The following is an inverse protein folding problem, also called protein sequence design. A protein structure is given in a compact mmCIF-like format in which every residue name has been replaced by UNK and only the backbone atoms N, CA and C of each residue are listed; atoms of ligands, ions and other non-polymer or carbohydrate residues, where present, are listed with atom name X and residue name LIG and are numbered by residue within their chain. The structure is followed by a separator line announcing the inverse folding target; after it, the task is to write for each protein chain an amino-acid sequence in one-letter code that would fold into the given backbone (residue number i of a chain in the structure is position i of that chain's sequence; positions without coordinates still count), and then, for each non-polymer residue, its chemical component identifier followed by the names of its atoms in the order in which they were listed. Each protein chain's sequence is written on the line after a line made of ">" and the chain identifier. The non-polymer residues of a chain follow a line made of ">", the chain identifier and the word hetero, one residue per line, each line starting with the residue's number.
data_IF_306737951902
#
_entry.id   IF_306737951902
#
_cell.length_a   1.000
_cell.length_b   1.000
_cell.length_c   1.000
_cell.angle_alpha   90.00
_cell.angle_beta   90.00
_cell.angle_gamma   90.00
#
_symmetry.space_group_name_H-M   'P 1'
#
loop_
_entity.id
_entity.type
_entity.pdbx_description
1 polymer ?
#
# COMPACT_ATOMS: atom_id res chain seq x y z
N UNK A 1 -0.82 -12.80 7.02
CA UNK A 1 -1.58 -11.90 5.79
C UNK A 1 -1.11 -10.74 5.89
N UNK A 2 -1.85 -9.90 6.70
CA UNK A 2 -1.87 -8.40 6.09
C UNK A 2 0.06 -7.89 6.77
N UNK A 3 0.54 -8.57 7.30
CA UNK A 3 2.06 -7.58 7.38
C UNK A 3 2.67 -8.59 6.61
N UNK A 4 2.56 -9.23 5.90
CA UNK A 4 3.19 -9.92 4.43
C UNK A 4 2.86 -9.07 3.27
N UNK A 5 1.59 -8.63 3.14
CA UNK A 5 1.22 -7.73 2.03
C UNK A 5 2.11 -6.10 2.69
N UNK A 6 1.99 -5.69 3.62
CA UNK A 6 2.06 -4.08 4.14
C UNK A 6 3.68 -4.45 3.74
N UNK A 7 4.58 -5.30 4.00
CA UNK A 7 5.73 -5.42 3.69
C UNK A 7 6.38 -5.41 2.01
N UNK A 8 5.29 -6.63 1.61
CA UNK A 8 5.69 -6.16 0.10
C UNK A 8 5.20 -5.01 -0.83
N UNK A 9 4.30 -4.19 -0.07
CA UNK A 9 3.85 -2.75 -0.21
C UNK A 9 5.26 -1.65 -0.15
N UNK A 10 5.64 -2.20 0.59
CA UNK A 10 6.81 -1.70 1.44
C UNK A 10 8.12 -2.02 0.61
N UNK A 11 8.50 -3.31 0.26
CA UNK A 11 9.85 -3.43 -0.95
C UNK A 11 9.27 -2.84 -1.86
N UNK A 12 8.34 -2.89 -3.13
CA UNK A 12 7.80 -2.38 -4.20
C UNK A 12 8.01 -0.95 -3.56
N UNK A 13 7.86 0.08 -3.04
CA UNK A 13 8.38 1.28 -2.65
C UNK A 13 10.22 1.85 -2.58
N UNK A 14 10.62 0.70 -2.28
CA UNK A 14 12.26 0.62 -1.92
C UNK A 14 12.80 0.40 -3.24
N UNK A 15 12.05 -0.59 -4.29
CA UNK A 15 12.70 -0.80 -5.35
C UNK A 15 12.63 0.56 -6.51
N UNK A 16 11.82 1.73 -6.38
CA UNK A 16 11.34 2.87 -7.02
C UNK A 16 12.87 3.00 -7.05
N UNK A 17 13.28 3.20 -5.66
CA UNK A 17 14.79 4.21 -6.12
C UNK A 17 15.64 3.72 -6.85
N UNK A 18 15.83 2.69 -7.56
CA UNK A 18 16.76 1.74 -8.34
C UNK A 18 17.55 1.50 -7.80
N UNK A 19 17.29 0.52 -6.46
CA UNK A 19 18.58 0.27 -5.31
C UNK A 19 18.53 -1.29 -5.88
N UNK A 20 17.33 -1.62 -6.49
CA UNK A 20 17.85 -2.98 -7.33
C UNK A 20 16.89 -2.61 -9.00
N UNK A 21 17.74 -3.20 -9.84
CA UNK A 21 16.69 -3.59 -11.72
C UNK A 21 15.44 -3.99 -11.08
N UNK A 22 14.31 -3.24 -11.02
CA UNK A 22 12.78 -3.49 -11.52
C UNK A 22 12.61 -5.02 -12.40
N UNK A 23 11.93 -5.82 -12.30
CA UNK A 23 11.57 -7.11 -12.53
C UNK A 23 12.86 -8.03 -12.55
N UNK A 24 14.24 -7.63 -12.20
CA UNK A 24 15.48 -8.72 -12.15
C UNK A 24 14.71 -9.84 -11.23
N UNK A 25 15.05 -11.47 -11.54
CA UNK A 25 15.14 -12.50 -11.15
C UNK A 25 15.62 -12.15 -9.51
N UNK A 26 16.57 -11.60 -9.79
CA UNK A 26 17.18 -11.35 -8.09
C UNK A 26 16.10 -10.81 -7.14
N UNK A 27 15.28 -9.58 -7.19
CA UNK A 27 14.72 -8.71 -6.88
C UNK A 27 13.36 -9.53 -6.60
N UNK A 28 12.93 -10.17 -7.41
CA UNK A 28 11.49 -10.80 -7.57
C UNK A 28 11.87 -12.05 -5.88
N UNK A 29 13.12 -13.03 -6.45
CA UNK A 29 13.73 -13.74 -5.49
C UNK A 29 13.80 -13.36 -3.62
N UNK A 30 14.44 -11.92 -3.87
CA UNK A 30 14.46 -11.25 -2.58
C UNK A 30 13.17 -10.95 -1.95
N UNK A 31 11.77 -10.80 -2.57
CA UNK A 31 10.82 -10.44 -2.20
C UNK A 31 10.25 -11.33 -1.80
N UNK A 32 10.27 -12.58 -2.40
CA UNK A 32 9.75 -14.04 -2.35
C UNK A 32 9.82 -14.36 -0.51
N UNK A 33 11.71 -14.18 -0.83
CA UNK A 33 12.04 -14.70 0.58
C UNK A 33 11.65 -13.95 1.58
N UNK A 34 11.77 -12.46 1.32
CA UNK A 34 11.74 -11.88 2.82
C UNK A 34 10.22 -11.84 3.33
N UNK A 35 9.37 -11.75 2.39
CA UNK A 35 7.87 -11.92 2.14
C UNK A 35 7.93 -13.01 3.09
N UNK A 36 7.83 -14.07 2.83
CA UNK A 36 7.84 -15.52 3.44
C UNK A 36 8.55 -15.47 4.97
N UNK A 37 9.52 -14.73 5.24
CA UNK A 37 10.44 -14.85 6.36
C UNK A 37 9.05 -14.18 7.31
N UNK A 38 8.72 -12.73 6.88
CA UNK A 38 7.45 -12.25 7.61
C UNK A 38 6.25 -12.74 8.17
N UNK A 39 5.92 -13.81 6.93
CA UNK A 39 4.55 -14.76 7.52
C UNK A 39 5.15 -15.51 7.84
N UNK A 40 6.32 -16.37 8.32
CA UNK A 40 6.56 -17.37 9.42
C UNK A 40 6.55 -16.74 10.78
N UNK A 41 7.42 -15.47 10.41
CA UNK A 41 7.36 -15.13 11.95
C UNK A 41 6.17 -14.18 12.39
N UNK A 42 5.74 -13.97 11.57
CA UNK A 42 3.68 -13.84 12.18
C UNK A 42 2.91 -14.37 12.66
N UNK A 43 3.26 -15.83 11.99
CA UNK A 43 2.69 -16.97 12.02
C UNK A 43 3.09 -17.63 13.74
N UNK A 44 4.37 -18.10 13.78
CA UNK A 44 5.74 -18.28 15.26
C UNK A 44 4.76 -17.49 16.12
N UNK A 45 4.47 -16.23 15.71
CA UNK A 45 4.28 -15.04 17.12
C UNK A 45 2.67 -15.78 17.68
N UNK A 46 1.88 -15.90 16.61
CA UNK A 46 0.64 -16.25 16.89
C UNK A 46 0.34 -17.74 17.67
N UNK A 47 1.15 -18.54 17.15
CA UNK A 47 1.05 -19.77 17.46
C UNK A 47 1.69 -19.79 18.90
N UNK A 48 3.05 -18.93 19.62
CA UNK A 48 3.35 -18.85 20.67
C UNK A 48 2.48 -18.33 21.65
N UNK A 49 1.69 -17.17 21.18
CA UNK A 49 0.73 -16.33 21.67
C UNK A 49 -0.88 -17.39 22.43
N UNK A 50 -1.14 -18.00 21.77
CA UNK A 50 -1.93 -19.25 21.88
C UNK A 50 -1.94 -20.59 21.90
N UNK A 51 -0.39 -20.87 22.25
CA UNK A 51 -0.08 -21.96 23.26
C UNK A 51 0.41 -21.50 24.68
N UNK A 52 0.78 -20.43 24.84
CA UNK A 52 1.22 -19.74 26.72
C UNK A 52 2.58 -20.14 26.56
N UNK A 53 3.07 -20.31 25.06
CA UNK A 53 4.85 -20.60 25.48
C UNK A 53 5.33 -19.29 25.67
N UNK A 54 5.50 -19.04 27.07
CA UNK A 54 7.17 -17.52 27.67
C UNK A 54 6.13 -17.14 28.69
N UNK A 55 7.09 -16.78 30.10
CA UNK A 55 7.17 -15.82 30.70
C UNK A 55 6.27 -14.53 30.18
N UNK A 56 6.23 -13.57 29.36
CA UNK A 56 5.90 -13.05 28.24
C UNK A 56 4.95 -12.93 27.22
N UNK A 57 4.76 -13.77 27.06
CA UNK A 57 3.83 -14.50 25.52
C UNK A 57 2.62 -15.38 26.00
N UNK A 58 1.76 -14.77 26.20
CA UNK A 58 0.35 -16.11 25.90
C UNK A 58 -1.02 -15.22 25.64
N UNK A 59 -2.07 -16.16 26.49
CA UNK A 59 -3.13 -15.86 25.78
C UNK A 59 -4.15 -14.31 26.68
N UNK A 60 -2.92 -14.12 28.06
CA UNK A 60 -3.22 -12.96 29.22
C UNK A 60 -2.39 -12.10 28.46
N UNK A 61 -1.46 -12.45 27.56
CA UNK A 61 -0.44 -11.22 27.74
C UNK A 61 -0.10 -10.67 26.04
N UNK A 62 -0.40 -10.69 25.57
CA UNK A 62 -1.00 -10.36 24.03
C UNK A 62 -0.38 -9.13 23.18
N UNK A 63 0.10 -8.19 24.30
CA UNK A 63 1.12 -7.07 23.95
C UNK A 63 1.52 -7.33 22.54
N UNK A 64 2.15 -8.34 22.37
CA UNK A 64 3.53 -8.64 21.23
C UNK A 64 2.23 -9.06 19.94
N UNK A 65 1.61 -9.60 19.97
CA UNK A 65 0.46 -9.91 18.97
C UNK A 65 -0.32 -8.88 18.13
N UNK A 66 -0.49 -8.00 19.44
CA UNK A 66 -1.32 -6.39 19.52
C UNK A 66 -0.14 -5.70 18.43
N UNK A 67 0.96 -5.70 18.71
CA UNK A 67 2.01 -4.45 18.41
C UNK A 67 2.31 -4.75 16.81
N UNK A 68 2.36 -6.35 16.19
CA UNK A 68 2.65 -6.89 15.63
C UNK A 68 1.42 -6.97 14.67
N UNK A 69 0.27 -7.06 14.43
CA UNK A 69 -1.06 -6.97 13.80
C UNK A 69 -1.60 -5.47 13.24
N UNK A 70 -1.41 -5.06 14.82
CA UNK A 70 -2.35 -3.21 14.30
C UNK A 70 -1.40 -2.00 14.62
N UNK A 71 -0.05 -2.02 14.67
CA UNK A 71 0.88 -1.14 14.75
C UNK A 71 1.82 -1.52 13.90
N UNK A 72 2.28 -2.35 13.46
CA UNK A 72 3.80 -2.70 12.92
C UNK A 72 3.18 -2.15 10.94
N UNK A 73 1.74 -2.47 9.91
CA UNK A 73 1.03 -2.35 9.30
C UNK A 73 0.93 -1.27 8.90
N UNK A 74 -0.18 -0.34 9.62
CA UNK A 74 -0.08 0.96 9.10
C UNK A 74 1.44 1.77 8.93
N UNK A 75 2.44 1.26 9.72
CA UNK A 75 3.98 2.09 9.99
C UNK A 75 4.36 1.88 9.00
N UNK A 76 4.38 0.03 8.35
CA UNK A 76 5.19 0.10 7.05
C UNK A 76 4.60 1.01 5.98
N UNK A 77 2.81 0.80 5.73
CA UNK A 77 2.19 1.55 4.92
C UNK A 77 2.11 3.18 4.86
N UNK A 78 2.71 3.69 6.09
CA UNK A 78 3.01 5.17 5.98
C UNK A 78 4.18 5.15 5.77
N UNK A 79 5.69 4.49 5.83
CA UNK A 79 6.84 4.50 5.19
C UNK A 79 6.75 4.49 3.51
N UNK A 80 6.11 3.45 3.16
CA UNK A 80 5.60 2.97 1.67
C UNK A 80 4.81 4.77 1.05
N UNK A 81 4.22 5.35 1.44
CA UNK A 81 3.59 6.33 0.95
C UNK A 81 4.62 7.61 1.18
N UNK A 82 5.52 7.66 2.18
CA UNK A 82 6.12 8.63 2.37
C UNK A 82 7.64 8.26 1.04
N UNK A 83 7.61 7.22 0.51
CA UNK A 83 8.89 6.77 0.00
C UNK A 83 8.32 7.26 -1.83
N UNK A 84 6.68 6.74 -1.86
CA UNK A 84 5.89 7.35 -3.10
C UNK A 84 5.78 8.83 -2.95
N UNK A 85 5.47 9.55 -2.00
CA UNK A 85 5.56 10.88 -1.87
C UNK A 85 7.34 11.81 -2.44
N UNK A 86 8.23 11.21 -1.85
CA UNK A 86 9.88 11.58 -2.34
C UNK A 86 10.10 11.00 -3.73
N UNK A 87 9.67 9.61 -4.35
CA UNK A 87 9.60 9.62 -6.16
C UNK A 87 9.24 10.69 -6.44
N UNK A 88 7.90 10.83 -6.34
CA UNK A 88 7.22 12.34 -6.80
C UNK A 88 7.74 12.89 -6.96
N UNK A 89 8.14 13.98 -6.22
CA UNK A 89 9.06 14.93 -5.34
C UNK A 89 9.77 15.41 -6.32
N UNK A 90 10.92 14.11 -6.64
CA UNK A 90 12.48 13.74 -6.78
C UNK A 90 12.90 13.74 -8.16
N UNK A 91 11.91 12.25 -8.18
CA UNK A 91 12.28 11.65 -9.65
C UNK A 91 11.50 11.65 -10.73
N UNK A 92 10.26 12.29 -10.27
CA UNK A 92 9.19 12.00 -11.62
C UNK A 92 8.89 13.60 -11.91
N UNK A 93 9.75 14.85 -11.27
CA UNK A 93 9.25 16.38 -11.08
C UNK A 93 8.36 16.77 -11.32
N UNK A 94 7.73 16.91 -10.05
CA UNK A 94 6.26 17.20 -9.85
C UNK A 94 5.34 17.14 -10.34
N UNK A 95 4.97 15.51 -10.90
CA UNK A 95 3.71 15.62 -11.76
C UNK A 95 2.10 15.65 -10.71
N UNK A 96 1.67 16.85 -10.91
CA UNK A 96 0.48 17.09 -9.53
C UNK A 96 -0.47 15.94 -9.65
N UNK A 97 -0.43 15.32 -10.99
CA UNK A 97 -1.54 13.89 -11.19
C UNK A 97 -1.34 12.50 -10.40
N UNK A 98 0.33 12.58 -10.71
CA UNK A 98 0.19 11.42 -9.54
C UNK A 98 0.15 11.65 -7.99
N UNK A 99 0.36 13.37 -7.90
CA UNK A 99 0.51 13.22 -6.08
C UNK A 99 -0.91 13.47 -5.70
N UNK A 100 -1.77 13.97 -6.92
CA UNK A 100 -3.38 13.94 -6.57
C UNK A 100 -3.56 12.03 -6.00
N UNK A 101 -3.32 11.72 -6.96
CA UNK A 101 -3.95 10.44 -6.68
C UNK A 101 -3.52 9.53 -5.40
N UNK A 102 -1.95 10.17 -5.03
CA UNK A 102 -1.55 9.29 -4.37
C UNK A 102 -2.37 10.28 -2.85
N UNK A 103 -2.98 11.15 -3.09
CA UNK A 103 -3.45 11.57 -1.77
C UNK A 103 -4.80 11.22 -1.68
N UNK A 104 -5.35 11.02 -2.71
CA UNK A 104 -6.84 10.82 -3.01
C UNK A 104 -6.97 9.35 -2.46
N UNK A 105 -5.54 7.98 -2.48
CA UNK A 105 -5.65 6.90 -1.63
C UNK A 105 -5.19 6.94 -0.15
N UNK A 106 -4.49 8.54 0.04
CA UNK A 106 -4.44 8.13 1.43
C UNK A 106 -5.61 8.28 2.15
N UNK A 107 -6.59 9.53 1.57
CA UNK A 107 -8.07 9.82 1.71
C UNK A 107 -8.94 8.79 2.15
N UNK A 108 -9.04 8.07 1.08
CA UNK A 108 -9.82 6.74 1.22
C UNK A 108 -9.55 5.76 2.13
N UNK A 109 -8.09 5.44 2.10
CA UNK A 109 -7.47 4.61 3.16
C UNK A 109 -8.12 4.80 4.63
N UNK A 110 -7.69 6.15 5.06
CA UNK A 110 -8.15 7.07 6.32
C UNK A 110 -9.69 6.96 6.45
N UNK A 111 -10.41 7.39 5.56
CA UNK A 111 -11.83 7.47 5.70
C UNK A 111 -12.62 5.94 5.91
N UNK A 112 -12.01 5.09 4.94
CA UNK A 112 -12.27 3.48 5.41
C UNK A 112 -12.10 2.59 6.83
N UNK A 113 -10.53 3.11 7.83
CA UNK A 113 -10.46 2.88 8.69
C UNK A 113 -11.16 3.63 9.57
N UNK A 114 -11.52 5.46 9.52
CA UNK A 114 -12.50 5.38 10.35
C UNK A 114 -13.71 5.29 10.48
N UNK A 115 -14.28 4.17 9.39
CA UNK A 115 -15.67 4.02 9.38
C UNK A 115 -15.55 2.78 9.83
N UNK A 116 -14.49 2.07 9.72
CA UNK A 116 -14.74 0.93 10.58
C UNK A 116 -14.29 1.13 12.41
N UNK A 117 -13.58 1.85 12.85
CA UNK A 117 -13.14 1.50 13.99
C UNK A 117 -13.73 2.79 14.85
N UNK A 118 -14.22 3.79 14.23
CA UNK A 118 -14.55 4.96 14.74
C UNK A 118 -16.68 5.03 15.04
N UNK A 119 -16.80 4.71 13.80
CA UNK A 119 -18.29 4.58 13.18
C UNK A 119 -19.27 3.33 13.03
N UNK A 120 -18.48 2.43 12.99
CA UNK A 120 -18.99 0.56 13.19
C UNK A 120 -20.76 0.92 14.48
N UNK A 121 -20.48 0.87 15.17
CA UNK A 121 -21.33 0.42 16.15
C UNK A 121 -22.59 1.59 15.77
N UNK A 122 -22.60 2.96 15.82
CA UNK A 122 -23.24 3.76 15.02
C UNK A 122 -24.05 3.15 14.03
N UNK A 123 -23.51 2.82 13.16
CA UNK A 123 -24.16 2.18 11.53
C UNK A 123 -24.93 1.16 12.26
N UNK A 124 -24.25 0.06 13.17
CA UNK A 124 -24.77 -1.27 13.17
C UNK A 124 -26.46 -0.68 13.92
N UNK A 125 -26.31 0.27 14.76
CA UNK A 125 -27.67 0.36 15.25
C UNK A 125 -28.10 1.07 14.67
N UNK A 126 -27.99 2.15 13.67
CA UNK A 126 -28.81 2.63 12.98
C UNK A 126 -29.12 1.77 11.85
N UNK A 127 -28.93 1.22 11.62
CA UNK A 127 -29.23 0.01 10.36
C UNK A 127 -29.91 -1.36 10.91
N UNK A 128 -30.71 -1.04 12.32
CA UNK A 128 -30.90 -2.09 12.53
C UNK A 128 -30.31 -3.79 12.64
N UNK A 129 -29.22 -3.66 12.75
CA UNK A 129 -27.87 -4.88 12.45
C UNK A 129 -28.04 -5.28 11.38
N UNK A 130 -28.77 -5.06 9.93
CA UNK A 130 -28.60 -5.56 8.91
C UNK A 130 -27.34 -5.34 8.28
N UNK A 131 -26.63 -4.01 8.55
CA UNK A 131 -25.14 -3.93 8.13
C UNK A 131 -24.25 -2.92 8.91
N UNK A 132 -22.92 -3.19 9.33
CA UNK A 132 -22.14 -2.78 10.18
C UNK A 132 -21.30 -1.88 9.28
N UNK A 133 -20.13 -1.51 10.17
CA UNK A 133 -19.10 -0.49 9.29
C UNK A 133 -18.30 -1.57 8.70
N UNK A 134 -18.09 -2.31 8.47
CA UNK A 134 -17.52 -3.75 7.58
C UNK A 134 -17.63 -3.45 6.05
N UNK A 135 -18.61 -3.42 5.75
CA UNK A 135 -19.45 -3.06 4.12
C UNK A 135 -18.70 -1.94 4.44
N UNK A 136 -19.33 -0.75 4.83
CA UNK A 136 -18.46 0.77 4.52
C UNK A 136 -16.94 0.68 4.40
N UNK A 137 -16.44 0.47 5.12
CA UNK A 137 -15.07 -0.39 4.99
C UNK A 137 -14.61 -0.69 3.62
N UNK A 138 -14.90 -1.55 3.87
CA UNK A 138 -14.93 -2.22 2.10
C UNK A 138 -14.77 -2.05 1.01
N UNK A 139 -16.15 -1.03 0.90
CA UNK A 139 -16.53 0.09 -0.32
C UNK A 139 -15.62 0.96 0.24
N UNK A 140 -15.15 1.93 0.71
CA UNK A 140 -13.93 2.60 0.99
C UNK A 140 -12.70 2.34 1.00
N UNK A 141 -12.34 1.22 1.24
CA UNK A 141 -11.18 0.51 0.94
C UNK A 141 -11.28 0.37 -1.04
N UNK A 142 -12.18 -0.09 -1.67
CA UNK A 142 -11.87 -0.57 -3.01
C UNK A 142 -11.89 0.98 -3.81
N UNK A 143 -12.18 1.91 -3.27
CA UNK A 143 -12.21 3.06 -3.99
C UNK A 143 -10.53 3.39 -3.26
N UNK A 144 -9.87 3.57 -2.80
CA UNK A 144 -8.56 3.31 -1.86
C UNK A 144 -8.22 2.61 -2.87
N UNK A 145 -8.23 1.56 -3.28
CA UNK A 145 -7.27 0.79 -4.80
C UNK A 145 -7.10 1.16 -5.71
N UNK A 146 -8.63 1.65 -6.01
CA UNK A 146 -8.91 2.38 -7.75
C UNK A 146 -7.91 3.95 -7.51
N UNK A 147 -7.68 4.35 -6.72
CA UNK A 147 -7.07 5.41 -6.95
C UNK A 147 -5.24 5.15 -6.78
N UNK A 148 -5.20 4.07 -5.74
CA UNK A 148 -3.86 3.27 -5.78
C UNK A 148 -3.25 2.81 -7.29
N UNK A 149 -4.26 2.30 -7.99
CA UNK A 149 -4.08 1.72 -9.64
C UNK A 149 -3.43 3.14 -10.26
N UNK A 150 -4.95 4.38 -9.97
CA UNK A 150 -4.30 4.98 -11.34
C UNK A 150 -3.25 5.21 -10.72
N UNK A 151 -2.76 5.90 -9.33
CA UNK A 151 -1.18 6.36 -9.43
C UNK A 151 -0.16 5.23 -10.11
N UNK A 152 -0.08 4.36 -10.06
CA UNK A 152 0.85 2.91 -10.53
C UNK A 152 0.60 3.53 -11.95
N UNK A 153 -0.34 3.39 -12.66
CA UNK A 153 -0.58 4.01 -14.29
C UNK A 153 0.05 5.05 -14.51
N UNK A 154 -0.01 6.30 -13.74
CA UNK A 154 0.48 7.38 -13.80
C UNK A 154 2.10 7.57 -13.72
N UNK A 155 3.04 6.75 -12.67
CA UNK A 155 4.28 6.03 -12.77
C UNK A 155 4.52 5.69 -13.56
N UNK A 156 3.93 4.13 -14.59
CA UNK A 156 4.39 2.90 -14.95
C UNK A 156 4.28 3.97 -16.52
N UNK A 157 3.88 5.33 -16.85
CA UNK A 157 3.28 5.24 -18.31
C UNK A 157 4.97 4.99 -19.16
N UNK A 158 5.88 4.91 -18.92
CA UNK A 158 6.80 4.98 -20.23
C UNK A 158 6.96 3.02 -20.11
N UNK A 159 6.29 2.17 -19.56
CA UNK A 159 6.12 0.87 -19.98
C UNK A 159 5.14 0.60 -21.00
N UNK A 160 4.13 1.60 -21.19
CA UNK A 160 3.15 1.12 -21.78
C UNK A 160 3.57 0.69 -23.21
N UNK A 161 3.24 -0.13 -23.98
CA UNK A 161 3.20 -0.56 -25.64
C UNK A 161 2.61 0.64 -26.51
N UNK A 162 1.75 1.32 -26.07
CA UNK A 162 0.88 2.36 -26.87
C UNK A 162 1.82 3.25 -26.98
N UNK A 163 3.11 3.86 -26.13
CA UNK A 163 3.78 4.72 -25.99
C UNK A 163 5.28 4.44 -26.61
N UNK A 164 5.70 3.23 -26.57
CA UNK A 164 6.64 2.27 -27.27
C UNK A 164 6.41 2.38 -28.66
N UNK A 165 5.13 2.38 -29.14
CA UNK A 165 4.53 1.97 -30.51
C UNK A 165 4.40 3.55 -31.61
N UNK A 166 3.99 4.31 -30.60
CA UNK A 166 3.37 5.71 -31.46
C UNK A 166 4.13 6.73 -31.19
N UNK A 167 4.46 7.34 -30.00
CA UNK A 167 5.42 8.61 -29.56
C UNK A 167 4.47 9.45 -28.94
N UNK A 168 2.93 9.34 -28.49
CA UNK A 168 2.18 10.25 -28.45
C UNK A 168 2.02 9.86 -26.95
N UNK A 169 1.59 10.51 -26.47
CA UNK A 169 1.39 10.67 -24.47
C UNK A 169 -0.31 10.92 -24.45
N UNK A 170 -1.47 9.72 -23.99
CA UNK A 170 -2.57 10.63 -23.75
C UNK A 170 -2.56 11.54 -22.72
N UNK A 171 -2.46 12.93 -23.16
CA UNK A 171 -2.48 13.59 -21.74
C UNK A 171 -1.20 14.88 -21.74
N UNK A 172 -0.20 14.48 -22.54
CA UNK A 172 1.01 14.99 -22.66
C UNK A 172 1.21 15.46 -24.53
N UNK A 173 1.27 16.81 -24.55
CA UNK A 173 1.35 16.60 -26.66
C UNK A 173 2.40 15.92 -26.74
N UNK A 174 2.51 16.07 -28.64
CA UNK A 174 3.47 14.73 -28.94
C UNK A 174 4.51 14.83 -28.31
N UNK A 175 5.68 14.26 -28.77
CA UNK A 175 6.87 14.53 -28.40
C UNK A 175 7.99 15.25 -29.22
N UNK A 176 7.20 16.03 -30.46
CA UNK A 176 7.35 17.41 -31.09
C UNK A 176 7.28 18.19 -30.73
N UNK A 177 6.41 18.58 -29.90
CA UNK A 177 5.95 20.03 -29.08
C UNK A 177 6.97 19.84 -27.72
N UNK A 178 7.71 19.32 -27.14
CA UNK A 178 8.43 18.81 -25.86
C UNK A 178 9.92 19.40 -25.99
N UNK A 179 10.68 19.33 -27.27
CA UNK A 179 11.57 19.17 -27.96
C UNK A 179 11.88 20.52 -28.25
N UNK A 180 11.10 21.66 -28.60
CA UNK A 180 10.80 23.04 -28.84
C UNK A 180 11.03 23.75 -27.59
N UNK A 181 10.92 23.42 -26.52
CA UNK A 181 10.84 24.39 -25.52
C UNK A 181 12.20 23.65 -24.30
N UNK A 182 12.59 22.73 -24.90
CA UNK A 182 14.43 22.11 -24.17
C UNK A 182 15.58 22.88 -24.61
#
# INVERSE_FOLDING_TARGET
>A
MYATTSWALLYSGICGFGIWEDGSRKSIFSLSISSFAIFMINYVVAILTFRGAGSFIGPSKTTILFVFTFILNPILILFWFCSQMVICFVMLVVNRWAIGSLLLTAMFFIASQFMLYGVSERICEGLNHYADGLLFCTLGFMFCLMMLYKYWEIITFDDDEYYRNTQVVPGMGSEKETSEYC
#
